data_IF_478439659789
#
_entry.id   IF_478439659789
#
_cell.length_a   1.000
_cell.length_b   1.000
_cell.length_c   1.000
_cell.angle_alpha   90.00
_cell.angle_beta   90.00
_cell.angle_gamma   90.00
#
_symmetry.space_group_name_H-M   'P 1'
#
loop_
_entity.id
_entity.type
_entity.pdbx_description
1 polymer ?
#
# COMPACT_ATOMS: atom_id res chain seq x y z
N UNK A 1 -12.46 -3.47 14.41
CA UNK A 1 -12.04 -1.78 15.05
C UNK A 1 -12.98 -1.66 13.38
N UNK A 2 -14.20 -0.77 14.09
CA UNK A 2 -14.57 -0.36 12.85
C UNK A 2 -14.73 0.96 12.56
N UNK A 3 -14.19 1.07 10.98
CA UNK A 3 -14.41 2.23 10.40
C UNK A 3 -14.25 3.65 11.43
N UNK A 4 -12.83 3.48 11.94
CA UNK A 4 -12.18 4.82 12.46
C UNK A 4 -12.27 5.80 11.27
N UNK A 5 -13.05 7.39 11.57
CA UNK A 5 -12.83 8.29 10.77
C UNK A 5 -10.97 8.80 10.51
N UNK A 6 -10.58 9.04 9.33
CA UNK A 6 -9.37 9.86 9.62
C UNK A 6 -9.32 10.94 10.26
N UNK A 7 -8.27 10.99 10.94
CA UNK A 7 -7.66 11.99 12.42
C UNK A 7 -8.10 13.20 11.54
N UNK A 8 -8.78 14.10 12.53
CA UNK A 8 -8.56 15.24 12.23
C UNK A 8 -7.12 16.10 12.40
N UNK A 9 -7.45 17.29 11.25
CA UNK A 9 -5.85 18.10 11.15
C UNK A 9 -5.48 18.16 12.45
N UNK A 10 -6.05 18.74 13.44
CA UNK A 10 -5.85 19.26 14.87
C UNK A 10 -5.34 18.43 15.60
N UNK A 11 -6.10 16.76 15.82
CA UNK A 11 -5.35 16.09 16.29
C UNK A 11 -4.28 15.56 15.64
N UNK A 12 -3.70 15.43 14.47
CA UNK A 12 -2.85 15.09 14.23
C UNK A 12 -1.60 16.23 14.73
N UNK A 13 -1.69 17.45 14.53
CA UNK A 13 -1.11 18.50 15.00
C UNK A 13 -0.87 18.38 16.01
N UNK A 14 -1.72 18.71 17.58
CA UNK A 14 -1.57 18.15 18.85
C UNK A 14 -0.73 17.05 18.95
N UNK A 15 -0.19 16.26 18.15
CA UNK A 15 0.64 14.72 18.90
C UNK A 15 1.78 15.27 18.47
N UNK A 16 1.75 15.41 16.93
CA UNK A 16 2.76 15.62 16.44
C UNK A 16 3.95 17.25 17.05
N UNK A 17 3.53 18.06 17.51
CA UNK A 17 3.88 19.07 18.13
C UNK A 17 4.54 18.80 19.06
N UNK A 18 4.20 17.85 20.00
CA UNK A 18 4.87 17.79 20.69
C UNK A 18 6.07 16.23 20.75
N UNK A 19 5.35 15.09 20.05
CA UNK A 19 6.51 14.33 19.53
C UNK A 19 7.37 14.55 18.35
N UNK A 20 7.17 14.97 17.50
CA UNK A 20 7.98 15.21 16.39
C UNK A 20 7.45 16.77 15.32
N UNK A 21 8.45 17.46 15.93
CA UNK A 21 7.76 18.95 15.39
C UNK A 21 7.92 18.97 13.61
N UNK A 22 9.36 17.83 13.10
CA UNK A 22 9.53 18.29 11.79
C UNK A 22 8.05 17.97 10.92
N UNK A 23 7.56 16.71 11.77
CA UNK A 23 6.28 16.05 11.35
C UNK A 23 5.41 17.25 11.46
N UNK A 24 5.46 18.28 12.41
CA UNK A 24 4.01 18.62 12.80
C UNK A 24 4.23 20.24 11.31
N UNK A 25 5.64 20.49 11.38
CA UNK A 25 5.82 21.69 10.19
C UNK A 25 5.51 21.01 8.63
N UNK A 26 5.39 19.89 8.35
CA UNK A 26 4.74 19.63 7.33
C UNK A 26 3.37 19.52 7.14
N UNK A 27 2.82 18.97 8.58
CA UNK A 27 0.75 19.26 8.59
C UNK A 27 0.51 20.63 8.39
N UNK A 28 1.59 21.91 9.03
CA UNK A 28 1.18 22.87 8.70
C UNK A 28 1.11 23.76 7.49
N UNK A 29 2.24 22.86 6.36
CA UNK A 29 2.83 23.48 5.06
C UNK A 29 1.75 22.88 4.16
N UNK A 30 1.45 21.33 4.05
CA UNK A 30 0.68 20.58 3.37
C UNK A 30 -0.79 20.39 3.46
N UNK A 31 -0.96 20.57 4.43
CA UNK A 31 -2.48 20.92 5.04
C UNK A 31 -3.12 19.27 5.40
N UNK A 32 -4.45 19.46 5.13
CA UNK A 32 -5.23 18.33 6.15
C UNK A 32 -4.57 16.94 5.56
N UNK A 33 -4.59 16.13 6.05
CA UNK A 33 -4.92 14.40 5.52
C UNK A 33 -5.59 14.14 5.46
N UNK A 34 -5.19 13.54 3.65
CA UNK A 34 -6.21 12.82 2.85
C UNK A 34 -5.69 11.28 2.85
N UNK A 35 -6.38 10.34 2.40
CA UNK A 35 -6.45 8.69 2.16
C UNK A 35 -7.62 8.61 1.95
N UNK A 36 -7.71 7.90 0.94
CA UNK A 36 -9.32 7.37 0.08
C UNK A 36 -8.93 5.76 0.15
N UNK A 37 -9.72 5.83 1.01
CA UNK A 37 -10.26 3.99 1.14
C UNK A 37 -10.33 2.91 -0.35
N UNK A 38 -9.64 2.46 -0.02
CA UNK A 38 -10.11 1.37 -1.46
C UNK A 38 -10.67 -0.22 -1.36
N UNK A 39 -12.00 -0.46 -1.23
CA UNK A 39 -12.91 -1.25 -0.73
C UNK A 39 -12.35 -2.82 -1.82
N UNK A 40 -12.13 -2.35 -3.12
CA UNK A 40 -11.64 -3.50 -3.71
C UNK A 40 -10.47 -4.11 -3.89
N UNK A 41 -10.66 -4.80 -2.83
CA UNK A 41 -9.46 -5.80 -2.23
C UNK A 41 -8.42 -6.36 -3.34
N UNK A 42 -8.82 -7.55 -3.80
CA UNK A 42 -8.80 -8.31 -4.89
C UNK A 42 -7.72 -7.48 -6.37
N UNK A 43 -8.94 -6.50 -6.75
CA UNK A 43 -8.52 -5.68 -7.94
C UNK A 43 -7.27 -4.62 -7.43
N UNK A 44 -7.20 -4.33 -6.15
CA UNK A 44 -5.90 -3.92 -5.65
C UNK A 44 -4.83 -4.18 -5.81
N UNK A 45 -4.91 -5.44 -4.89
CA UNK A 45 -3.93 -6.45 -5.16
C UNK A 45 -3.30 -6.78 -6.70
N UNK A 46 -4.02 -7.03 -7.36
CA UNK A 46 -4.17 -7.87 -9.00
C UNK A 46 -3.17 -6.12 -10.06
N UNK A 47 -3.33 -4.96 -9.14
CA UNK A 47 -3.20 -4.12 -9.66
C UNK A 47 -1.42 -3.59 -9.39
N UNK A 48 -1.17 -3.84 -8.06
CA UNK A 48 -0.24 -4.40 -7.52
C UNK A 48 0.69 -4.93 -8.23
N UNK A 49 0.49 -6.43 -8.36
CA UNK A 49 1.48 -7.60 -8.44
C UNK A 49 1.46 -6.97 -10.16
N UNK A 50 0.72 -6.06 -11.01
CA UNK A 50 0.75 -5.95 -12.60
C UNK A 50 2.12 -4.92 -12.35
N UNK A 51 1.93 -3.92 -11.33
CA UNK A 51 3.14 -2.84 -11.48
C UNK A 51 3.92 -2.92 -10.75
N UNK A 52 4.37 -4.29 -10.13
CA UNK A 52 5.73 -4.50 -9.97
C UNK A 52 6.58 -4.38 -10.84
N UNK A 53 7.67 -3.60 -10.59
CA UNK A 53 9.43 -3.98 -11.65
C UNK A 53 8.90 -3.17 -12.60
N UNK A 54 8.49 -1.85 -12.83
CA UNK A 54 7.88 -1.69 -14.55
C UNK A 54 7.49 -0.08 -14.43
N UNK A 55 7.50 0.83 -15.16
CA UNK A 55 7.03 2.04 -15.06
C UNK A 55 5.82 2.13 -15.08
N UNK A 56 5.35 3.61 -14.59
CA UNK A 56 3.94 3.71 -14.35
C UNK A 56 3.08 3.22 -16.02
N UNK A 57 3.59 3.96 -16.85
CA UNK A 57 3.40 3.63 -17.89
C UNK A 57 2.96 2.18 -18.39
N UNK A 58 3.62 1.46 -18.56
CA UNK A 58 3.89 0.71 -18.82
C UNK A 58 2.70 -0.49 -17.73
N UNK A 59 2.72 -0.04 -16.55
CA UNK A 59 1.73 -0.61 -16.07
C UNK A 59 -0.05 -0.43 -15.89
N UNK A 60 0.12 0.90 -16.54
CA UNK A 60 -1.47 1.26 -16.92
C UNK A 60 -1.85 1.00 -18.01
N UNK A 61 -0.30 0.39 -19.30
CA UNK A 61 -1.13 -0.15 -20.25
C UNK A 61 -1.24 -1.66 -20.12
N UNK A 62 -0.84 -1.98 -19.58
CA UNK A 62 -0.85 -3.72 -19.46
C UNK A 62 -2.58 -4.10 -18.01
N UNK A 63 -2.11 -2.76 -16.95
CA UNK A 63 -3.30 -2.95 -16.32
C UNK A 63 -4.77 -2.81 -16.88
N UNK A 64 -4.89 -2.28 -18.41
CA UNK A 64 -5.94 -1.72 -19.22
C UNK A 64 -6.34 -3.11 -20.08
N UNK A 65 -5.26 -3.82 -20.52
CA UNK A 65 -5.68 -4.85 -21.28
C UNK A 65 -5.84 -5.83 -20.65
N UNK A 66 -5.12 -6.24 -19.35
CA UNK A 66 -5.99 -6.82 -18.32
C UNK A 66 -7.58 -6.86 -18.00
N UNK A 67 -7.78 -6.04 -17.40
CA UNK A 67 -9.37 -5.79 -17.39
C UNK A 67 -9.77 -5.86 -18.80
N UNK A 68 -9.47 -5.54 -20.01
CA UNK A 68 -9.97 -5.67 -21.02
C UNK A 68 -10.39 -7.41 -21.09
N UNK A 69 -9.86 -8.55 -21.00
CA UNK A 69 -10.00 -9.87 -21.08
C UNK A 69 -11.12 -10.27 -20.03
N UNK A 70 -11.89 -9.41 -19.26
CA UNK A 70 -13.05 -9.38 -18.60
C UNK A 70 -14.50 -8.67 -18.87
N UNK A 71 -14.64 -8.41 -20.13
CA UNK A 71 -15.66 -7.64 -20.67
C UNK A 71 -15.48 -6.33 -20.33
N UNK A 72 -14.59 -5.77 -19.99
CA UNK A 72 -14.70 -4.81 -19.33
C UNK A 72 -15.73 -4.44 -17.68
N UNK A 73 -15.47 -5.45 -17.23
CA UNK A 73 -15.58 -5.54 -15.81
C UNK A 73 -14.71 -5.61 -15.01
N UNK A 74 -14.76 -5.68 -13.62
CA UNK A 74 -13.66 -5.42 -12.49
C UNK A 74 -13.75 -7.36 -12.64
N UNK A 75 -12.60 -7.86 -12.71
CA UNK A 75 -12.18 -9.19 -12.52
C UNK A 75 -12.61 -9.88 -10.94
N UNK A 76 -13.12 -11.23 -11.14
CA UNK A 76 -13.33 -11.80 -9.74
C UNK A 76 -11.91 -12.70 -9.91
N UNK A 77 -11.95 -13.00 -8.18
CA UNK A 77 -10.89 -14.45 -7.98
C UNK A 77 -11.22 -15.44 -9.01
N UNK A 78 -11.84 -15.82 -8.59
CA UNK A 78 -12.32 -17.27 -10.24
C UNK A 78 -11.90 -17.11 -11.24
N UNK A 79 -12.29 -15.75 -11.73
CA UNK A 79 -12.46 -15.59 -13.34
C UNK A 79 -10.91 -15.50 -13.57
N UNK A 80 -9.61 -14.69 -12.46
CA UNK A 80 -8.81 -14.54 -12.80
C UNK A 80 -8.10 -15.73 -12.80
N UNK A 81 -8.02 -16.78 -11.53
CA UNK A 81 -7.82 -18.22 -11.68
C UNK A 81 -7.91 -19.31 -12.33
N UNK A 82 -9.22 -18.83 -12.91
CA UNK A 82 -9.67 -20.37 -14.10
C UNK A 82 -9.21 -19.93 -15.53
N UNK A 83 -8.41 -18.40 -15.94
CA UNK A 83 -8.16 -18.19 -17.13
C UNK A 83 -7.55 -18.55 -17.43
N UNK A 84 -6.91 -19.26 -18.44
CA UNK A 84 -5.85 -19.96 -19.53
C UNK A 84 -4.90 -19.11 -19.29
N UNK A 85 -3.03 -19.52 -19.21
CA UNK A 85 -2.11 -18.97 -19.00
C UNK A 85 -1.86 -17.86 -20.31
N UNK A 86 -2.25 -18.63 -21.15
CA UNK A 86 -1.62 -17.60 -22.58
C UNK A 86 -2.62 -16.65 -22.74
N UNK A 87 -4.31 -16.50 -22.45
CA UNK A 87 -4.52 -15.27 -22.70
C UNK A 87 -4.43 -14.19 -21.30
N UNK A 88 -3.62 -14.25 -20.56
CA UNK A 88 -3.02 -14.10 -19.23
C UNK A 88 -1.64 -13.01 -20.04
N UNK A 89 -0.66 -13.76 -20.86
CA UNK A 89 0.47 -13.32 -21.04
C UNK A 89 0.19 -12.88 -22.24
N UNK A 90 -0.91 -12.83 -23.63
CA UNK A 90 -1.68 -11.91 -24.40
C UNK A 90 -1.90 -10.64 -23.96
N UNK A 91 -2.03 -10.45 -22.94
CA UNK A 91 -2.28 -8.78 -22.17
C UNK A 91 -0.82 -8.35 -21.62
N UNK A 92 0.18 -8.97 -21.93
CA UNK A 92 1.86 -8.57 -21.57
C UNK A 92 1.92 -8.77 -20.20
N UNK A 93 1.31 -9.51 -19.55
CA UNK A 93 1.84 -10.31 -18.08
C UNK A 93 3.07 -10.99 -18.31
N UNK A 94 4.14 -10.87 -17.13
CA UNK A 94 5.26 -11.94 -17.57
C UNK A 94 4.48 -13.48 -17.07
N UNK A 95 5.72 -14.15 -17.39
CA UNK A 95 4.98 -15.55 -16.71
C UNK A 95 5.23 -15.67 -15.37
N UNK A 96 6.08 -14.95 -14.67
CA UNK A 96 6.10 -14.76 -13.12
C UNK A 96 4.69 -13.71 -12.68
N UNK A 97 4.14 -13.08 -13.21
CA UNK A 97 3.17 -11.94 -12.93
C UNK A 97 2.10 -12.72 -13.09
N UNK A 98 1.86 -13.59 -13.89
CA UNK A 98 0.63 -14.81 -14.36
C UNK A 98 0.60 -15.83 -13.18
N UNK A 99 2.19 -16.28 -12.97
CA UNK A 99 1.49 -17.34 -11.62
C UNK A 99 1.04 -16.50 -10.60
N UNK A 100 1.89 -15.44 -10.37
CA UNK A 100 1.06 -14.11 -8.56
C UNK A 100 -0.23 -14.21 -8.91
N UNK A 101 -1.05 -13.75 -9.98
CA UNK A 101 -2.28 -13.34 -10.24
C UNK A 101 -3.33 -15.12 -10.03
N UNK A 102 -2.66 -15.56 -10.88
CA UNK A 102 -3.15 -17.18 -10.54
C UNK A 102 -3.22 -17.62 -9.25
N UNK A 103 -2.29 -17.16 -8.52
CA UNK A 103 -2.11 -17.94 -6.96
C UNK A 103 -2.81 -17.00 -5.94
N UNK A 104 -3.04 -15.73 -6.37
CA UNK A 104 -3.81 -14.47 -5.76
C UNK A 104 -5.01 -14.95 -5.68
N UNK A 105 -5.49 -15.24 -6.70
CA UNK A 105 -7.07 -15.86 -7.71
C UNK A 105 -7.27 -16.98 -6.75
N UNK A 106 -6.56 -17.66 -6.83
CA UNK A 106 -7.09 -18.90 -6.38
C UNK A 106 -7.16 -19.03 -4.54
N UNK A 107 -5.85 -17.88 -3.63
CA UNK A 107 -6.46 -17.84 -2.35
C UNK A 107 -7.74 -17.28 -2.04
N UNK A 108 -8.59 -16.35 -2.61
CA UNK A 108 -9.70 -15.59 -2.15
C UNK A 108 -10.97 -17.02 -3.08
N UNK A 109 -10.58 -17.35 -4.46
CA UNK A 109 -11.45 -18.37 -4.12
C UNK A 109 -11.85 -19.22 -3.45
N UNK A 110 -10.75 -20.15 -3.08
CA UNK A 110 -10.78 -21.04 -1.79
C UNK A 110 -10.79 -20.40 -0.66
N UNK A 111 -11.20 -19.07 -0.37
CA UNK A 111 -11.81 -18.40 0.44
C UNK A 111 -10.07 -18.31 1.54
N UNK A 112 -9.19 -19.04 1.98
CA UNK A 112 -8.01 -18.83 2.67
C UNK A 112 -8.01 -17.20 2.67
N UNK A 113 -7.95 -16.27 2.06
CA UNK A 113 -8.18 -14.87 2.06
C UNK A 113 -9.38 -14.49 2.13
N UNK A 114 -10.18 -13.85 3.27
CA UNK A 114 -11.07 -13.61 3.89
C UNK A 114 -11.70 -12.21 3.55
N UNK A 115 -12.15 -11.18 2.51
CA UNK A 115 -11.57 -9.78 2.51
C UNK A 115 -12.73 -9.28 3.39
N UNK A 116 -13.86 -9.61 3.61
CA UNK A 116 -14.50 -9.28 4.84
C UNK A 116 -14.49 -9.14 6.23
N UNK A 117 -13.35 -10.08 6.46
CA UNK A 117 -12.68 -10.44 7.75
C UNK A 117 -11.27 -9.29 8.07
N UNK A 118 -11.05 -9.10 6.83
CA UNK A 118 -9.23 -8.10 7.30
C UNK A 118 -9.61 -6.85 7.85
N UNK A 119 -10.65 -6.45 7.91
CA UNK A 119 -10.83 -5.09 8.41
C UNK A 119 -10.63 -5.23 10.30
N UNK A 120 -11.17 -6.79 10.81
CA UNK A 120 -11.33 -6.80 12.26
C UNK A 120 -9.73 -7.85 12.71
N UNK A 121 -8.97 -8.30 11.36
CA UNK A 121 -7.25 -8.79 11.76
C UNK A 121 -6.88 -7.79 12.07
N UNK A 122 -5.64 -8.38 13.15
CA UNK A 122 -4.25 -7.50 13.35
C UNK A 122 -3.78 -6.68 12.12
N UNK A 123 -2.51 -6.00 12.34
CA UNK A 123 -1.91 -5.33 10.91
C UNK A 123 -1.11 -6.93 10.42
N UNK A 124 -0.37 -7.63 11.61
CA UNK A 124 0.42 -8.76 10.94
C UNK A 124 -0.33 -9.90 11.03
N UNK A 125 -1.74 -10.14 11.15
CA UNK A 125 -2.24 -11.44 10.71
C UNK A 125 -3.10 -11.07 9.35
N UNK A 126 -2.89 -9.64 8.94
CA UNK A 126 -3.37 -9.45 7.28
C UNK A 126 -1.88 -9.10 6.39
N UNK A 127 -0.90 -9.00 7.36
CA UNK A 127 0.51 -8.97 6.28
C UNK A 127 0.75 -10.75 6.18
N UNK A 128 0.31 -11.32 7.21
CA UNK A 128 1.05 -12.74 7.08
C UNK A 128 -0.06 -13.59 6.27
N UNK A 129 -0.77 -13.05 6.27
CA UNK A 129 -2.16 -13.51 5.11
C UNK A 129 -1.74 -13.29 3.16
N UNK A 130 -1.42 -12.11 3.23
CA UNK A 130 -1.05 -11.53 2.46
C UNK A 130 0.22 -11.89 1.45
N UNK A 131 1.07 -12.45 2.55
CA UNK A 131 2.46 -12.68 2.11
C UNK A 131 2.64 -14.48 1.62
N UNK A 132 1.96 -14.97 2.39
CA UNK A 132 1.74 -16.36 1.59
C UNK A 132 0.81 -16.58 0.57
N UNK A 133 0.67 -15.24 -0.25
CA UNK A 133 0.59 -15.17 -2.00
C UNK A 133 1.75 -15.15 -1.97
N UNK A 134 1.90 -16.21 -3.44
CA UNK A 134 3.32 -16.12 -4.26
C UNK A 134 3.42 -14.36 -4.88
N UNK A 135 4.29 -14.29 -4.67
CA UNK A 135 4.59 -12.63 -4.83
C UNK A 135 4.09 -11.12 -4.42
N UNK A 136 3.60 -11.72 -3.51
CA UNK A 136 3.20 -10.40 -2.32
C UNK A 136 4.05 -10.01 -1.04
N UNK A 137 5.26 -9.56 -1.25
CA UNK A 137 6.31 -9.11 -0.03
C UNK A 137 5.79 -8.58 0.93
N UNK A 138 6.38 -8.45 2.16
CA UNK A 138 5.78 -7.31 3.24
C UNK A 138 5.52 -5.75 2.57
N UNK A 139 6.21 -5.38 2.19
CA UNK A 139 5.79 -3.90 1.45
C UNK A 139 4.65 -3.78 0.71
N UNK A 140 4.21 -4.79 0.06
CA UNK A 140 3.02 -4.89 -0.71
C UNK A 140 2.22 -4.35 0.30
N UNK A 141 2.11 -5.51 1.22
CA UNK A 141 0.96 -6.12 2.02
C UNK A 141 0.88 -4.87 3.20
N UNK A 142 1.86 -4.00 3.25
CA UNK A 142 2.11 -2.66 4.13
C UNK A 142 1.18 -1.33 3.47
N UNK A 143 1.32 -1.50 1.80
CA UNK A 143 0.71 -0.10 1.08
C UNK A 143 -1.09 -1.25 1.42
N UNK A 144 -1.49 -2.54 1.58
CA UNK A 144 -2.55 -2.48 1.20
C UNK A 144 -3.09 -2.24 2.87
N UNK A 145 -2.34 -2.31 3.67
CA UNK A 145 -2.90 -2.28 4.97
C UNK A 145 -3.27 -0.26 4.95
N UNK A 146 -2.26 0.33 4.58
CA UNK A 146 -1.93 1.54 4.29
C UNK A 146 -3.66 2.32 3.19
N UNK A 147 -3.66 1.58 1.86
CA UNK A 147 -4.47 2.43 1.29
C UNK A 147 -5.73 2.08 0.82
N UNK A 148 -5.86 0.17 1.55
CA UNK A 148 -7.18 -0.70 1.40
C UNK A 148 -7.60 -0.43 2.63
N UNK A 149 -7.22 -0.30 3.68
CA UNK A 149 -7.74 -0.90 5.05
C UNK A 149 -7.63 1.20 5.93
N UNK A 150 -7.02 1.58 5.52
CA UNK A 150 -6.93 2.88 6.18
C UNK A 150 -6.40 3.05 7.48
N UNK A 151 -5.06 1.99 7.86
CA UNK A 151 -4.17 1.86 9.17
C UNK A 151 -3.45 3.06 8.99
N UNK A 152 -3.76 3.31 10.27
CA UNK A 152 -2.74 4.48 10.73
C UNK A 152 -1.80 4.41 11.28
N UNK A 153 -1.61 3.05 12.04
CA UNK A 153 -0.24 2.67 13.02
C UNK A 153 0.48 1.75 11.60
N UNK A 154 0.95 1.54 10.61
CA UNK A 154 1.43 1.12 9.63
C UNK A 154 3.24 2.09 9.41
N UNK A 155 3.96 1.43 9.71
CA UNK A 155 5.57 2.42 9.18
C UNK A 155 6.25 1.29 8.33
N UNK A 156 6.13 1.12 7.30
CA UNK A 156 6.94 0.64 6.24
C UNK A 156 8.22 1.46 6.11
N UNK A 157 8.72 0.18 7.06
CA UNK A 157 10.81 0.48 6.98
C UNK A 157 11.30 0.63 5.82
N UNK A 158 11.15 -0.57 5.13
CA UNK A 158 11.73 -0.73 3.75
C UNK A 158 11.37 0.26 2.69
N UNK A 159 10.42 1.05 2.88
CA UNK A 159 10.16 1.97 1.80
C UNK A 159 10.95 2.87 1.45
N UNK A 160 11.34 3.03 -0.17
CA UNK A 160 12.41 4.17 -0.46
C UNK A 160 12.18 5.42 -0.51
N UNK A 161 10.41 5.58 -0.54
CA UNK A 161 10.16 6.86 -0.29
C UNK A 161 10.40 7.37 0.62
N UNK A 162 9.64 6.78 2.17
CA UNK A 162 9.42 7.06 3.49
C UNK A 162 11.65 7.24 3.60
N UNK A 163 12.42 6.41 3.17
CA UNK A 163 13.80 6.38 3.40
C UNK A 163 14.35 7.99 3.26
N UNK A 164 14.13 8.13 2.17
CA UNK A 164 14.31 9.55 1.07
C UNK A 164 13.93 10.82 2.30
N UNK A 165 12.58 10.37 2.06
CA UNK A 165 11.83 11.76 2.83
C UNK A 165 12.40 11.88 4.05
N UNK A 166 12.75 10.39 5.62
CA UNK A 166 13.41 11.22 6.77
C UNK A 166 14.52 11.49 6.43
N UNK A 167 15.32 11.15 5.36
CA UNK A 167 16.97 11.76 4.88
C UNK A 167 16.84 13.12 4.70
N UNK A 168 16.04 13.63 4.20
CA UNK A 168 15.34 14.91 3.58
C UNK A 168 15.70 16.20 4.86
N UNK A 169 14.37 15.61 5.18
CA UNK A 169 13.19 15.90 6.60
C UNK A 169 14.03 16.20 7.62
N UNK A 170 15.21 15.42 8.42
CA UNK A 170 15.88 15.12 9.56
C UNK A 170 17.87 15.68 8.86
N UNK A 171 17.77 15.74 7.98
CA UNK A 171 18.69 16.76 7.48
C UNK A 171 20.20 15.84 7.50
N UNK A 172 19.69 14.31 7.03
CA UNK A 172 20.77 13.06 7.43
C UNK A 172 22.05 12.77 5.77
N UNK A 173 23.30 12.94 5.90
CA UNK A 173 23.96 12.62 5.18
C UNK A 173 23.64 11.45 4.07
N UNK A 174 23.12 10.08 4.71
CA UNK A 174 22.96 8.81 4.40
C UNK A 174 21.71 8.94 4.34
N UNK A 175 20.88 7.30 3.60
CA UNK A 175 20.11 7.24 4.07
C UNK A 175 19.57 6.33 5.15
N UNK A 176 18.63 6.52 6.23
CA UNK A 176 18.26 6.18 7.46
C UNK A 176 18.57 4.66 7.69
N UNK A 177 19.20 4.21 8.48
CA UNK A 177 18.98 3.02 8.72
C UNK A 177 17.76 1.69 9.09
N UNK A 178 16.81 0.82 9.01
CA UNK A 178 15.87 0.41 9.46
C UNK A 178 16.17 0.53 11.28
N UNK A 179 16.83 0.52 12.21
CA UNK A 179 16.84 0.78 13.38
C UNK A 179 16.82 1.93 13.88
N UNK A 180 17.17 3.23 13.01
CA UNK A 180 17.11 4.78 12.88
C UNK A 180 14.92 4.86 12.33
N UNK A 181 14.76 4.49 11.59
CA UNK A 181 13.66 4.76 11.14
C UNK A 181 12.74 4.09 12.42
N UNK A 182 12.39 2.87 12.50
CA UNK A 182 12.18 2.04 14.37
C UNK A 182 11.72 3.15 15.20
N UNK A 183 13.35 4.12 15.40
CA UNK A 183 13.11 4.73 16.41
C UNK A 183 12.42 5.89 16.69
N UNK A 184 12.62 6.60 15.28
CA UNK A 184 11.56 7.90 14.81
C UNK A 184 10.23 7.27 14.66
N UNK A 185 9.66 6.28 14.28
CA UNK A 185 8.29 5.25 14.19
C UNK A 185 7.84 5.58 15.69
N UNK A 186 8.58 5.46 16.45
CA UNK A 186 8.08 5.39 18.02
C UNK A 186 7.13 6.34 18.54
N UNK A 187 8.02 7.78 17.94
CA UNK A 187 7.29 9.16 17.84
C UNK A 187 6.29 9.16 17.17
N UNK A 188 6.22 8.42 16.50
CA UNK A 188 5.03 8.53 15.45
C UNK A 188 3.67 7.67 16.19
N UNK A 189 3.66 7.15 16.69
CA UNK A 189 2.57 6.04 17.24
C UNK A 189 1.53 6.95 18.03
N UNK A 190 0.11 6.47 17.52
CA UNK A 190 -0.52 5.60 16.68
C UNK A 190 -0.46 6.33 15.13
N UNK A 191 0.13 7.18 14.63
CA UNK A 191 0.44 7.96 13.16
C UNK A 191 1.36 7.90 12.86
N UNK A 192 2.06 6.24 12.46
CA UNK A 192 2.99 6.06 11.66
C UNK A 192 2.66 6.61 9.91
N UNK A 193 1.26 5.67 10.00
CA UNK A 193 1.12 6.16 8.33
C UNK A 193 0.99 7.67 8.18
N UNK A 194 0.65 8.20 8.73
CA UNK A 194 0.39 9.54 8.82
C UNK A 194 1.27 10.49 8.49
N UNK A 195 2.40 10.17 8.98
CA UNK A 195 3.73 10.53 9.39
C UNK A 195 4.61 10.22 7.58
N UNK A 196 4.45 9.17 7.45
CA UNK A 196 5.61 8.57 5.73
C UNK A 196 4.04 9.04 5.01
N UNK A 197 2.69 9.47 4.81
CA UNK A 197 2.12 9.82 3.81
C UNK A 197 2.43 11.65 3.92
N UNK A 198 2.75 12.10 4.77
CA UNK A 198 3.27 13.43 4.99
C UNK A 198 5.30 13.57 4.12
N UNK A 199 5.66 12.46 4.64
CA UNK A 199 6.67 12.28 4.42
C UNK A 199 6.96 12.03 2.77
N UNK A 200 6.44 11.33 2.66
CA UNK A 200 5.56 11.21 0.92
C UNK A 200 5.37 12.10 -0.33
N UNK A 201 4.28 12.97 0.34
CA UNK A 201 4.29 14.60 -0.58
C UNK A 201 5.05 15.20 -0.34
N UNK A 202 6.28 15.46 0.67
CA UNK A 202 7.52 16.59 0.93
C UNK A 202 8.41 15.93 -0.54
N UNK A 203 8.75 14.78 -0.58
CA UNK A 203 9.66 14.38 -2.25
C UNK A 203 8.59 14.87 -2.68
N UNK A 204 7.69 14.22 -3.23
CA UNK A 204 6.50 14.25 -4.35
C UNK A 204 5.46 14.49 -4.24
N UNK A 205 4.73 15.68 -5.06
CA UNK A 205 3.41 15.81 -5.16
C UNK A 205 2.52 14.80 -5.52
N UNK A 206 2.78 14.14 -6.02
CA UNK A 206 2.00 12.90 -7.28
C UNK A 206 2.35 11.73 -6.93
N UNK A 207 3.04 10.88 -5.93
CA UNK A 207 3.56 9.78 -5.39
C UNK A 207 2.06 8.74 -4.59
N UNK A 208 1.01 10.49 -4.17
CA UNK A 208 -0.04 9.73 -2.97
C UNK A 208 -1.00 9.05 -4.31
N UNK A 209 -0.86 8.61 -5.41
CA UNK A 209 -2.30 8.89 -6.55
C UNK A 209 -1.94 7.01 -6.59
N UNK A 210 -2.42 6.21 -5.33
CA UNK A 210 -3.09 5.11 -5.32
C UNK A 210 -4.48 4.55 -5.68
#
# INVERSE_FOLDING_TARGET
VANASLPSRQKILTHFDLRDPVIAELVREIGPFRLKKNRKYFQVLCKAIISQQISIQAAESITTRFWRLFDGRAPSPESVWEMPESILKGAGLSRQKVAYLKDLGKHFAEKSIRPHRMPYLSNEDVVEQLTGVYGIGPWTAQMFLIFSLNRMDVLPVADLGLQIAIQKLYGMKNRPTIKKIRFLGKRWHPYETVATWYGWRKIDENIVAY
#
